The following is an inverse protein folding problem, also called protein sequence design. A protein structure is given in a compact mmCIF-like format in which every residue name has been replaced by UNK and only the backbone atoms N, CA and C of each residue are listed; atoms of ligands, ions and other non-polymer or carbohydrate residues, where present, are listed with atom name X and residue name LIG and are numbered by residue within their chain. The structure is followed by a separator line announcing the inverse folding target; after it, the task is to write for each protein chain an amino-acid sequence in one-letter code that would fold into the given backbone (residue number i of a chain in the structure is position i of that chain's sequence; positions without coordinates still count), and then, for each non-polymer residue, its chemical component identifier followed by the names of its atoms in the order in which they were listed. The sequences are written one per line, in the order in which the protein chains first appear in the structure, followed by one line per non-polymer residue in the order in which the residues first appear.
data_IF_007537600892
#
_entry.id   IF_007537600892
#
_cell.length_a   1.000
_cell.length_b   1.000
_cell.length_c   1.000
_cell.angle_alpha   90.00
_cell.angle_beta   90.00
_cell.angle_gamma   90.00
#
_symmetry.space_group_name_H-M   'P 1'
#
loop_
_entity.id
_entity.type
_entity.pdbx_description
1 polymer ?
#
# COMPACT_ATOMS: atom_id res chain seq x y z
N UNK A 1 6.49 -0.84 -22.30
CA UNK A 1 4.96 -0.93 -21.90
C UNK A 1 3.81 -1.55 -23.05
N UNK A 2 2.82 -2.41 -22.88
CA UNK A 2 2.71 -3.14 -23.65
C UNK A 2 0.94 -2.94 -23.91
N UNK A 3 0.08 -2.87 -25.06
CA UNK A 3 -1.41 -2.04 -24.92
C UNK A 3 -2.04 -3.31 -25.38
N UNK A 4 -2.83 -3.96 -24.84
CA UNK A 4 -3.83 -5.35 -25.39
C UNK A 4 -5.06 -5.40 -25.12
N UNK A 5 -5.58 -5.93 -25.81
CA UNK A 5 -7.19 -5.60 -26.35
C UNK A 5 -7.82 -6.37 -24.63
N UNK A 6 -9.26 -5.71 -24.64
CA UNK A 6 -10.12 -6.09 -23.04
C UNK A 6 -11.04 -7.63 -23.59
N UNK A 7 -10.77 -7.66 -24.53
CA UNK A 7 -11.81 -9.12 -24.75
C UNK A 7 -10.53 -10.00 -24.70
N UNK A 8 -10.78 -11.16 -23.27
CA UNK A 8 -9.96 -12.11 -22.43
C UNK A 8 -8.69 -11.54 -21.90
N UNK A 9 -8.99 -10.16 -21.32
CA UNK A 9 -8.21 -9.52 -20.32
C UNK A 9 -8.03 -9.92 -18.82
N UNK A 10 -8.49 -10.96 -18.94
CA UNK A 10 -9.43 -11.48 -17.02
C UNK A 10 -8.02 -13.05 -17.07
N UNK A 11 -8.11 -13.44 -18.30
CA UNK A 11 -7.26 -14.80 -18.76
C UNK A 11 -5.90 -14.67 -18.51
N UNK A 12 -5.69 -13.49 -19.88
CA UNK A 12 -4.35 -12.79 -20.49
C UNK A 12 -3.44 -12.45 -18.72
N UNK A 13 -4.69 -11.95 -18.11
CA UNK A 13 -4.08 -11.07 -16.60
C UNK A 13 -3.21 -12.48 -15.91
N UNK A 14 -4.09 -12.85 -15.57
CA UNK A 14 -4.04 -14.63 -14.72
C UNK A 14 -2.81 -15.26 -15.45
N UNK A 15 -2.15 -15.21 -16.77
CA UNK A 15 -1.46 -15.61 -16.97
C UNK A 15 -0.21 -15.00 -17.05
N UNK A 16 -0.12 -13.71 -16.75
CA UNK A 16 1.18 -12.83 -16.77
C UNK A 16 1.15 -12.69 -15.07
N UNK A 17 0.20 -12.77 -13.86
CA UNK A 17 0.32 -12.83 -13.10
C UNK A 17 1.40 -14.14 -12.46
N UNK A 18 0.87 -14.80 -13.04
CA UNK A 18 1.60 -17.11 -12.84
C UNK A 18 2.27 -16.01 -13.03
N UNK A 19 3.36 -15.93 -14.03
CA UNK A 19 4.46 -15.36 -14.50
C UNK A 19 5.12 -14.90 -13.75
N UNK A 20 5.04 -13.93 -13.03
CA UNK A 20 5.41 -13.01 -11.86
C UNK A 20 5.57 -13.51 -10.63
N UNK A 21 4.28 -14.00 -10.24
CA UNK A 21 4.64 -14.33 -9.01
C UNK A 21 5.31 -15.85 -9.05
N UNK A 22 5.65 -16.61 -9.85
CA UNK A 22 6.66 -17.75 -9.93
C UNK A 22 7.91 -17.42 -9.73
N UNK A 23 8.30 -16.30 -10.35
CA UNK A 23 9.40 -15.66 -10.21
C UNK A 23 9.97 -14.94 -8.59
N UNK A 24 8.83 -14.60 -7.30
CA UNK A 24 9.15 -14.12 -6.84
C UNK A 24 8.63 -12.76 -6.46
N UNK A 25 8.39 -12.35 -7.94
CA UNK A 25 7.60 -10.94 -7.76
C UNK A 25 6.38 -10.48 -7.33
N UNK A 26 5.92 -9.42 -7.49
CA UNK A 26 4.79 -8.62 -6.88
C UNK A 26 4.43 -7.78 -8.25
N UNK A 27 2.44 -8.22 -7.95
CA UNK A 27 2.05 -7.11 -8.82
C UNK A 27 1.37 -6.32 -8.66
N UNK A 28 0.98 -5.43 -9.40
CA UNK A 28 -0.09 -4.20 -9.02
C UNK A 28 -1.32 -4.20 -10.42
N UNK A 29 -2.31 -4.18 -9.80
CA UNK A 29 -3.59 -4.19 -10.43
C UNK A 29 -4.68 -3.05 -10.26
N UNK A 30 -4.96 -2.18 -11.38
CA UNK A 30 -6.01 -1.35 -11.05
C UNK A 30 -6.91 -1.55 -12.15
N UNK A 31 -8.36 -1.66 -11.00
CA UNK A 31 -9.66 -1.36 -11.65
C UNK A 31 -10.40 0.19 -11.64
N UNK A 32 -11.54 0.13 -12.41
CA UNK A 32 -12.20 1.18 -12.44
C UNK A 32 -13.39 1.15 -10.87
N UNK A 33 -13.90 0.20 -10.59
CA UNK A 33 -14.80 0.63 -9.57
C UNK A 33 -14.34 -0.49 -8.39
N UNK A 34 -14.71 -0.20 -6.99
CA UNK A 34 -15.17 -1.23 -6.12
C UNK A 34 -15.19 -2.65 -6.54
N UNK A 35 -16.60 -2.36 -6.98
CA UNK A 35 -17.40 -4.11 -7.33
C UNK A 35 -15.92 -4.78 -7.94
N UNK A 36 -16.01 -3.86 -9.46
CA UNK A 36 -14.76 -4.73 -10.06
C UNK A 36 -13.76 -5.39 -9.52
N UNK A 37 -12.58 -4.60 -8.49
CA UNK A 37 -11.57 -5.01 -7.67
C UNK A 37 -11.84 -6.37 -6.72
N UNK A 38 -13.38 -5.93 -5.92
CA UNK A 38 -13.76 -7.32 -4.73
C UNK A 38 -14.15 -8.52 -6.13
N UNK A 39 -14.60 -8.28 -6.89
CA UNK A 39 -14.95 -9.32 -7.61
C UNK A 39 -13.75 -10.12 -8.55
N UNK A 40 -12.75 -9.67 -8.87
CA UNK A 40 -11.40 -9.74 -9.40
C UNK A 40 -10.71 -10.38 -8.49
N UNK A 41 -10.41 -9.98 -7.16
CA UNK A 41 -9.87 -10.49 -6.16
C UNK A 41 -10.38 -11.77 -5.61
N UNK A 42 -11.38 -12.05 -5.64
CA UNK A 42 -11.94 -13.22 -5.39
C UNK A 42 -11.70 -14.11 -5.86
N UNK A 43 -12.06 -13.98 -7.65
CA UNK A 43 -11.65 -14.72 -8.75
C UNK A 43 -10.54 -15.05 -8.54
N UNK A 44 -9.32 -14.43 -8.61
CA UNK A 44 -7.69 -14.78 -8.10
C UNK A 44 -7.91 -15.31 -7.04
N UNK A 45 -7.97 -15.32 -5.81
CA UNK A 45 -8.19 -16.26 -4.49
C UNK A 45 -8.85 -17.85 -5.17
N UNK A 46 -10.00 -17.86 -5.58
CA UNK A 46 -10.34 -18.99 -6.14
C UNK A 46 -9.39 -19.95 -7.07
N UNK A 47 -8.50 -19.47 -7.95
CA UNK A 47 -7.56 -20.02 -8.85
C UNK A 47 -6.19 -20.12 -7.90
N UNK A 48 -6.21 -19.86 -6.75
CA UNK A 48 -4.93 -20.48 -5.88
C UNK A 48 -4.12 -18.86 -5.95
N UNK A 49 -4.41 -17.86 -6.67
CA UNK A 49 -3.32 -16.80 -6.73
C UNK A 49 -3.61 -15.89 -5.24
N UNK A 50 -2.72 -15.46 -4.28
CA UNK A 50 -2.11 -14.68 -3.39
C UNK A 50 -2.71 -13.29 -3.61
N UNK A 51 -3.90 -12.95 -3.43
CA UNK A 51 -4.33 -11.48 -3.72
C UNK A 51 -4.73 -10.77 -2.57
N UNK A 52 -4.44 -9.83 -2.54
CA UNK A 52 -5.05 -8.25 -1.48
C UNK A 52 -5.92 -7.63 -2.15
N UNK A 53 -7.42 -6.84 -1.98
CA UNK A 53 -7.40 -5.60 -2.26
C UNK A 53 -7.78 -4.07 -1.63
N UNK A 54 -7.22 -3.51 -2.14
CA UNK A 54 -7.15 -2.07 -1.26
C UNK A 54 -7.82 -1.15 -1.93
N UNK A 55 -9.00 -0.11 -0.81
CA UNK A 55 -9.86 0.48 -1.36
C UNK A 55 -9.78 1.90 -0.53
N UNK A 56 -10.34 2.80 -0.62
CA UNK A 56 -10.69 4.14 0.20
C UNK A 56 -11.19 4.42 1.33
N UNK A 57 -11.72 3.17 1.80
CA UNK A 57 -12.47 2.98 3.15
C UNK A 57 -11.67 2.66 3.99
N UNK A 58 -10.50 1.72 3.36
CA UNK A 58 -9.47 1.43 4.60
C UNK A 58 -8.24 2.61 5.21
N UNK A 59 -8.60 2.03 6.16
CA UNK A 59 -7.61 3.05 7.76
C UNK A 59 -6.10 3.17 6.92
N UNK A 60 -5.20 4.16 7.72
CA UNK A 60 -4.35 4.24 7.28
C UNK A 60 -3.56 3.40 7.90
N UNK A 61 -3.85 2.62 8.87
CA UNK A 61 -2.64 1.68 9.37
C UNK A 61 -3.08 0.17 8.94
N UNK A 62 -4.43 0.01 8.71
CA UNK A 62 -4.30 -1.58 8.04
C UNK A 62 -3.84 -0.99 6.31
N UNK A 63 -4.29 0.18 5.81
CA UNK A 63 -3.52 0.36 4.73
C UNK A 63 -1.78 -0.12 4.37
N UNK A 64 -1.48 0.77 5.52
CA UNK A 64 0.32 0.17 6.18
C UNK A 64 0.68 -1.20 6.45
N UNK A 65 -0.12 -1.50 6.93
CA UNK A 65 -0.32 -3.35 7.19
C UNK A 65 -0.47 -3.90 5.97
N UNK A 66 -1.46 -4.03 5.32
CA UNK A 66 -1.35 -4.22 3.82
C UNK A 66 -0.33 -4.27 2.83
N UNK A 67 0.38 -3.23 3.04
CA UNK A 67 1.68 -2.27 1.98
C UNK A 67 3.10 -3.59 2.87
N UNK A 68 3.17 -3.74 4.10
CA UNK A 68 3.78 -3.88 4.79
C UNK A 68 4.07 -5.71 4.89
N UNK A 69 2.71 -5.94 4.48
CA UNK A 69 2.17 -7.70 3.87
C UNK A 69 2.50 -8.23 2.60
N UNK A 70 2.51 -7.25 1.64
CA UNK A 70 2.89 -7.61 0.74
C UNK A 70 4.44 -7.74 -0.04
N UNK A 71 5.21 -6.74 1.15
CA UNK A 71 6.86 -6.60 0.84
C UNK A 71 7.44 -7.76 1.65
N UNK A 72 6.63 -8.47 2.74
CA UNK A 72 7.38 -9.41 3.51
C UNK A 72 7.05 -10.67 2.88
N UNK A 73 6.33 -11.01 1.91
CA UNK A 73 6.14 -11.84 0.68
C UNK A 73 4.72 -13.09 1.58
N UNK A 74 3.48 -12.09 2.37
CA UNK A 74 2.68 -12.76 2.93
C UNK A 74 1.44 -12.96 1.54
N UNK A 75 1.49 -12.13 0.83
CA UNK A 75 0.81 -12.19 -0.71
C UNK A 75 1.63 -11.72 -1.78
N UNK A 76 1.23 -11.84 -3.39
CA UNK A 76 1.76 -11.18 -3.97
C UNK A 76 0.85 -10.17 -4.89
N UNK A 77 -0.14 -9.87 -5.15
CA UNK A 77 -1.00 -9.44 -6.00
C UNK A 77 -1.96 -8.18 -5.04
N UNK A 78 -1.95 -6.95 -5.61
CA UNK A 78 -2.61 -5.86 -4.62
C UNK A 78 -3.07 -5.33 -6.15
N UNK A 79 -4.89 -5.42 -5.75
CA UNK A 79 -5.73 -4.75 -6.52
C UNK A 79 -6.56 -3.80 -6.14
N UNK A 80 -6.94 -2.64 -6.93
CA UNK A 80 -7.16 -1.00 -6.18
C UNK A 80 -7.69 -0.36 -7.33
N UNK A 81 -8.60 0.37 -6.60
CA UNK A 81 -9.27 1.11 -7.61
C UNK A 81 -8.61 2.64 -7.70
N UNK A 82 -7.78 3.34 -6.62
CA UNK A 82 -6.74 4.43 -7.25
C UNK A 82 -5.76 4.09 -5.80
N UNK A 83 -4.91 3.35 -6.77
CA UNK A 83 -3.27 3.09 -6.08
C UNK A 83 -2.83 4.26 -5.91
N UNK A 84 -3.25 5.65 -7.03
CA UNK A 84 -2.12 6.77 -6.59
C UNK A 84 -2.18 7.44 -5.41
N UNK A 85 -3.03 7.21 -4.24
CA UNK A 85 -2.97 7.97 -3.00
C UNK A 85 -1.70 7.83 -2.01
N UNK A 86 -0.97 8.29 -2.08
CA UNK A 86 -0.07 8.54 -1.56
C UNK A 86 0.98 7.29 -0.92
N UNK A 87 1.91 7.29 -1.01
CA UNK A 87 3.49 6.32 -0.26
C UNK A 87 3.17 4.61 -0.78
N UNK A 88 2.71 4.41 -1.49
CA UNK A 88 2.89 3.36 -2.84
C UNK A 88 4.61 3.34 -3.19
N UNK A 89 5.49 3.33 -2.01
CA UNK A 89 6.77 3.17 -2.98
C UNK A 89 7.13 1.46 -2.99
N UNK A 90 6.62 0.76 -3.29
CA UNK A 90 6.70 -0.88 -3.09
C UNK A 90 7.99 -0.96 -4.65
N UNK A 91 9.51 -1.43 -4.29
CA UNK A 91 10.07 -1.61 -5.29
C UNK A 91 10.13 -2.72 -5.84
N UNK A 92 9.57 -3.90 -5.56
CA UNK A 92 9.19 -5.31 -5.65
C UNK A 92 8.22 -5.22 -6.56
N UNK A 93 7.53 -4.62 -6.95
CA UNK A 93 6.66 -4.37 -8.20
C UNK A 93 7.54 -4.89 -9.39
N UNK A 94 6.90 -5.70 -10.38
CA UNK A 94 7.16 -5.99 -11.49
C UNK A 94 6.35 -5.17 -12.65
N UNK A 95 5.26 -5.47 -12.27
CA UNK A 95 4.22 -5.65 -13.03
C UNK A 95 3.22 -4.67 -12.66
N UNK A 96 2.81 -4.21 -13.10
CA UNK A 96 1.29 -3.00 -13.41
C UNK A 96 0.50 -3.43 -14.28
N UNK A 97 -0.58 -3.60 -13.96
CA UNK A 97 -1.81 -4.09 -14.74
C UNK A 97 -2.81 -3.00 -14.65
N UNK A 98 -3.34 -2.21 -15.79
CA UNK A 98 -4.50 -1.04 -15.90
C UNK A 98 -5.37 -1.69 -16.73
N UNK A 99 -6.54 -2.23 -16.17
CA UNK A 99 -7.92 -2.73 -16.77
C UNK A 99 -8.58 -1.76 -17.33
N UNK A 100 -8.90 -1.68 -18.46
CA UNK A 100 -10.25 -0.93 -19.40
C UNK A 100 -9.65 0.35 -19.02
N UNK A 101 -8.49 0.21 -19.77
CA UNK A 101 -7.29 1.56 -19.73
C UNK A 101 -7.76 2.73 -20.63
N UNK A 102 -8.98 2.34 -21.63
CA UNK A 102 -9.78 3.46 -22.40
C UNK A 102 -10.75 3.89 -21.85
N UNK A 103 -11.18 3.81 -20.67
CA UNK A 103 -12.07 4.18 -20.17
C UNK A 103 -11.70 5.51 -19.39
N UNK A 104 -11.97 6.72 -20.37
CA UNK A 104 -11.85 7.84 -19.73
C UNK A 104 -12.07 8.37 -18.74
N UNK A 105 -11.48 9.35 -18.31
CA UNK A 105 -12.16 9.52 -16.63
C UNK A 105 -11.10 10.04 -15.56
N UNK A 106 -11.50 10.25 -14.45
CA UNK A 106 -10.16 10.94 -13.53
C UNK A 106 -9.28 9.89 -13.33
N UNK A 107 -10.08 8.59 -13.50
CA UNK A 107 -8.86 7.33 -12.79
C UNK A 107 -7.98 7.19 -13.95
N UNK A 108 -8.22 7.34 -15.05
CA UNK A 108 -7.61 7.34 -16.52
C UNK A 108 -7.13 8.55 -17.54
N UNK A 109 -6.86 9.69 -16.25
CA UNK A 109 -6.47 10.61 -17.23
C UNK A 109 -4.87 10.69 -17.26
N UNK A 110 -4.36 11.50 -18.43
CA UNK A 110 -3.26 11.48 -18.26
C UNK A 110 -2.13 10.97 -17.18
N UNK A 111 -2.53 12.60 -16.21
CA UNK A 111 -1.21 12.33 -14.91
C UNK A 111 -1.95 11.08 -14.06
N UNK A 112 -3.29 10.98 -14.11
CA UNK A 112 -3.10 9.34 -13.40
C UNK A 112 -2.55 8.17 -13.89
N UNK A 113 -2.26 8.36 -15.32
CA UNK A 113 -2.15 6.93 -15.94
C UNK A 113 -0.28 6.98 -15.48
N UNK A 114 0.48 8.02 -15.89
CA UNK A 114 1.78 8.85 -15.58
C UNK A 114 2.20 7.83 -14.26
N UNK A 115 0.90 8.39 -13.43
CA UNK A 115 1.35 8.15 -11.57
C UNK A 115 1.61 6.82 -11.55
N UNK A 116 0.57 5.58 -12.19
CA UNK A 116 0.20 4.38 -12.38
C UNK A 116 1.31 3.65 -12.73
N UNK A 117 1.68 4.08 -14.11
CA UNK A 117 3.08 3.84 -15.17
C UNK A 117 4.07 3.91 -13.98
N UNK A 118 4.59 4.85 -13.08
CA UNK A 118 5.70 5.06 -12.46
C UNK A 118 6.06 4.29 -11.41
N UNK A 119 4.90 3.35 -11.24
CA UNK A 119 5.07 2.40 -9.67
C UNK A 119 5.83 1.63 -10.05
N UNK A 120 5.99 0.98 -11.29
CA UNK A 120 6.58 -0.46 -12.04
C UNK A 120 8.25 -0.01 -12.26
N UNK A 121 8.40 1.80 -12.48
CA UNK A 121 9.55 2.58 -12.67
C UNK A 121 10.85 2.20 -11.63
N UNK A 122 10.65 1.78 -10.45
CA UNK A 122 11.51 1.46 -9.07
C UNK A 122 12.17 0.29 -9.21
N UNK A 123 11.39 -0.97 -9.97
CA UNK A 123 11.83 -1.80 -10.65
C UNK A 123 12.80 -2.34 -11.74
N UNK A 124 14.20 -2.91 -12.00
CA UNK A 124 14.60 -2.92 -13.29
C UNK A 124 14.07 -3.36 -13.95
N UNK A 125 13.51 -4.41 -13.53
CA UNK A 125 12.47 -5.28 -14.70
C UNK A 125 10.95 -4.80 -14.65
N UNK A 126 10.60 -3.73 -14.61
CA UNK A 126 9.50 -3.30 -14.28
C UNK A 126 9.08 -3.44 -15.44
N UNK A 127 7.61 -3.43 -15.98
CA UNK A 127 6.51 -3.28 -17.10
C UNK A 127 5.00 -3.25 -16.46
N UNK A 128 4.59 -2.44 -17.46
CA UNK A 128 3.23 -2.29 -18.03
C UNK A 128 2.45 -3.04 -18.61
N UNK A 129 1.03 -3.17 -18.18
CA UNK A 129 0.19 -3.72 -19.11
C UNK A 129 -0.90 -2.59 -18.96
N UNK A 130 -1.56 -2.46 -20.26
CA UNK A 130 -2.68 -1.55 -20.26
C UNK A 130 -3.92 -2.29 -21.69
N UNK A 131 -4.88 -2.39 -20.49
CA UNK A 131 -6.17 -3.33 -21.72
C UNK A 131 -6.93 -2.32 -21.54
N UNK A 132 -6.59 -2.33 -23.71
CA UNK A 132 -7.63 -1.09 -24.09
C UNK A 132 -8.26 -1.71 -25.49
N UNK A 133 -9.44 -1.22 -25.67
CA UNK A 133 -10.03 -1.90 -27.00
C UNK A 133 -9.86 -0.43 -28.12
N UNK A 134 -9.53 0.68 -27.76
CA UNK A 134 -8.86 1.78 -28.32
C UNK A 134 -7.94 2.75 -27.80
N UNK A 135 -6.86 3.18 -28.16
CA UNK A 135 -5.89 3.83 -27.71
C UNK A 135 -6.27 5.94 -27.49
N UNK A 136 -6.93 5.93 -26.10
CA UNK A 136 -7.62 7.42 -26.01
C UNK A 136 -6.32 8.51 -25.68
N UNK A 137 -6.19 9.52 -25.78
CA UNK A 137 -5.35 10.99 -26.06
C UNK A 137 -4.85 10.71 -24.51
N UNK A 138 -5.30 10.29 -23.79
CA UNK A 138 -4.40 10.66 -22.31
C UNK A 138 -3.42 9.10 -22.16
N UNK A 139 -4.28 7.94 -22.63
CA UNK A 139 -3.25 6.88 -22.96
C UNK A 139 -1.67 6.87 -23.68
N UNK A 140 -2.36 7.81 -25.03
CA UNK A 140 -1.19 7.81 -25.92
C UNK A 140 0.01 8.83 -25.62
N UNK A 141 -0.45 10.02 -24.42
CA UNK A 141 0.20 11.18 -23.73
C UNK A 141 1.26 10.58 -22.77
N UNK A 142 0.20 9.36 -21.66
CA UNK A 142 1.20 8.82 -20.66
C UNK A 142 2.09 7.93 -21.35
N UNK A 143 2.12 6.88 -22.25
CA UNK A 143 2.90 6.05 -23.27
C UNK A 143 4.35 7.17 -23.42
N UNK A 144 3.71 7.83 -24.63
CA UNK A 144 4.82 8.92 -25.11
C UNK A 144 5.54 9.54 -24.10
N UNK A 145 5.39 10.56 -22.93
CA UNK A 145 5.75 10.76 -22.03
C UNK A 145 7.27 10.18 -21.16
N UNK A 146 6.47 8.89 -20.84
CA UNK A 146 6.94 7.78 -20.33
C UNK A 146 8.42 7.27 -20.98
N UNK A 147 7.94 6.72 -22.06
CA UNK A 147 8.89 6.64 -23.03
C UNK A 147 10.36 7.29 -23.11
N UNK A 148 9.47 8.87 -23.33
CA UNK A 148 10.32 10.25 -23.73
C UNK A 148 11.83 9.66 -22.55
N UNK A 149 10.88 9.96 -21.35
CA UNK A 149 11.45 10.30 -19.51
C UNK A 149 12.82 8.89 -19.75
N UNK A 150 12.19 7.62 -19.97
CA UNK A 150 12.68 6.64 -20.71
C UNK A 150 14.91 6.82 -21.16
N UNK A 151 13.77 7.44 -22.01
CA UNK A 151 15.11 7.44 -23.44
C UNK A 151 15.99 8.33 -22.86
N UNK A 152 15.58 9.70 -22.44
CA UNK A 152 16.55 10.80 -21.70
C UNK A 152 17.53 9.53 -20.46
N UNK A 153 16.66 9.07 -19.64
CA UNK A 153 17.10 8.53 -18.82
C UNK A 153 18.30 7.44 -19.22
N UNK A 154 18.21 6.78 -20.09
CA UNK A 154 19.04 5.51 -20.97
C UNK A 154 20.40 6.28 -21.22
N UNK A 155 20.20 7.29 -22.00
CA UNK A 155 21.22 8.14 -22.70
C UNK A 155 22.06 8.63 -21.30
N UNK A 156 21.56 9.17 -20.43
CA UNK A 156 22.44 9.46 -19.34
C UNK A 156 22.86 8.37 -18.60
N UNK A 157 22.46 7.43 -18.19
CA UNK A 157 23.17 5.99 -17.62
C UNK A 157 24.38 5.19 -18.74
N UNK A 158 24.37 5.56 -20.07
CA UNK A 158 25.10 4.75 -20.89
C UNK A 158 25.90 5.67 -21.16
N UNK A 159 26.02 7.12 -21.01
CA UNK A 159 27.17 8.34 -20.72
C UNK A 159 28.22 8.08 -19.62
N UNK A 160 26.97 7.98 -18.46
CA UNK A 160 27.76 8.34 -17.60
C UNK A 160 28.19 6.56 -16.52
N UNK A 161 28.22 5.38 -17.43
CA UNK A 161 28.42 4.27 -16.72
C UNK A 161 27.60 3.38 -15.81
N UNK A 162 26.27 3.96 -15.86
CA UNK A 162 25.27 3.82 -14.82
C UNK A 162 24.77 2.41 -15.22
N UNK A 163 24.77 1.23 -15.01
CA UNK A 163 23.89 0.15 -14.78
C UNK A 163 22.81 0.05 -13.76
N UNK A 164 21.21 0.52 -14.41
CA UNK A 164 20.23 0.54 -13.64
C UNK A 164 19.95 -0.59 -12.85
N UNK A 165 19.43 -0.59 -11.30
CA UNK A 165 19.84 -1.59 -10.54
C UNK A 165 18.05 -1.65 -9.64
N UNK A 166 17.22 -2.44 -9.23
CA UNK A 166 16.21 -2.69 -8.41
C UNK A 166 16.63 -1.86 -7.56
N UNK A 167 15.66 -0.70 -6.75
CA UNK A 167 15.83 0.34 -5.10
C UNK A 167 15.74 -0.90 -4.66
N UNK A 168 16.39 -1.25 -3.53
CA UNK A 168 16.45 -2.58 -1.89
C UNK A 168 15.86 -1.41 -0.95
N UNK A 169 14.81 -1.58 -0.51
CA UNK A 169 14.28 -0.41 0.78
C UNK A 169 14.64 -1.52 1.95
N UNK A 170 14.63 -1.65 3.11
CA UNK A 170 14.09 -2.53 4.60
C UNK A 170 12.85 -1.56 4.54
N UNK A 171 11.99 -3.42 4.74
CA UNK A 171 11.02 -2.94 5.44
C UNK A 171 10.92 -2.34 6.92
N UNK A 172 10.51 -1.36 6.75
CA UNK A 172 10.26 -0.45 8.38
C UNK A 172 9.27 -1.33 8.59
N UNK A 173 9.63 -1.93 10.18
CA UNK A 173 9.12 -2.74 11.05
C UNK A 173 8.30 -0.73 12.13
N UNK A 174 7.84 -0.01 11.60
CA UNK A 174 7.74 1.15 12.57
C UNK A 174 6.15 0.68 13.28
N UNK A 175 5.19 0.36 12.80
CA UNK A 175 4.00 -0.13 13.03
C UNK A 175 3.97 -1.30 14.44
N UNK A 176 5.02 -2.33 14.03
CA UNK A 176 4.67 -3.27 15.25
C UNK A 176 6.10 -2.90 16.36
N UNK A 177 6.67 -1.84 16.22
CA UNK A 177 8.07 -1.85 17.43
C UNK A 177 7.00 -0.61 18.21
N UNK A 178 6.14 0.44 17.88
CA UNK A 178 5.52 1.22 18.27
C UNK A 178 4.24 0.65 19.17
N UNK A 179 3.38 0.06 18.18
CA UNK A 179 2.83 -0.87 19.42
C UNK A 179 2.72 -1.88 20.34
N UNK A 180 4.24 -2.50 20.00
CA UNK A 180 4.57 -3.00 20.92
C UNK A 180 5.22 -2.87 21.73
N UNK A 181 5.96 -1.38 21.89
CA UNK A 181 6.86 -0.74 22.96
C UNK A 181 5.55 0.07 23.57
N UNK A 182 4.54 0.60 22.90
CA UNK A 182 3.29 0.75 23.84
C UNK A 182 2.48 -0.42 24.84
N UNK A 183 2.03 -1.48 24.41
CA UNK A 183 1.82 -2.32 24.79
C UNK A 183 2.66 -2.67 26.00
N UNK A 184 3.77 -2.96 25.43
CA UNK A 184 4.78 -3.63 26.85
C UNK A 184 4.61 -2.39 28.16
N UNK A 185 5.03 -0.92 28.00
CA UNK A 185 4.94 -0.49 28.52
C UNK A 185 3.35 -0.10 29.33
N UNK A 186 2.34 -0.33 28.74
CA UNK A 186 1.33 -0.52 29.22
C UNK A 186 0.49 -1.70 30.34
N UNK A 187 1.85 -2.75 30.46
CA UNK A 187 1.70 -4.24 31.18
C UNK A 187 1.51 -2.98 32.58
N UNK A 188 0.44 -3.53 33.35
CA UNK A 188 0.43 -2.81 34.30
C UNK A 188 0.65 -4.07 35.52
N UNK A 189 1.16 -3.52 36.62
CA UNK A 189 1.67 -4.67 37.81
C UNK A 189 0.45 -5.03 38.07
N UNK A 190 -0.62 -4.14 38.04
CA UNK A 190 -1.65 -4.37 38.64
C UNK A 190 -2.61 -4.23 37.86
N UNK A 191 -4.36 -5.57 37.81
CA UNK A 191 -5.33 -4.96 37.17
C UNK A 191 -6.10 -3.66 37.61
N UNK A 192 -6.01 -2.48 36.65
CA UNK A 192 -7.20 -1.47 37.18
C UNK A 192 -8.16 -1.90 37.59
N UNK A 193 -8.98 -3.07 37.45
CA UNK A 193 -9.93 -3.49 37.81
C UNK A 193 -10.11 -3.25 39.33
N UNK A 194 -8.84 -3.45 39.45
CA UNK A 194 -8.36 -3.42 41.30
C UNK A 194 -8.01 -2.80 41.87
N UNK A 195 -7.77 -1.57 41.25
CA UNK A 195 -6.97 -0.18 41.98
C UNK A 195 -8.01 0.65 42.33
N UNK A 196 -7.47 1.15 43.39
CA UNK A 196 -8.46 2.49 44.11
C UNK A 196 -7.79 3.65 43.34
N UNK A 197 -9.38 4.59 43.50
CA UNK A 197 -9.81 5.49 42.59
C UNK A 197 -8.28 6.67 43.06
N UNK A 198 -7.39 6.62 43.69
CA UNK A 198 -6.46 7.29 43.86
C UNK A 198 -5.35 6.66 42.69
N UNK A 199 -5.30 5.54 42.78
CA UNK A 199 -4.11 5.25 42.09
C UNK A 199 -4.58 4.71 40.37
N UNK A 200 -6.20 4.56 40.08
CA UNK A 200 -6.05 4.75 39.13
C UNK A 200 -6.21 6.27 38.65
N UNK A 201 -6.27 7.35 38.96
CA UNK A 201 -6.18 9.13 38.62
C UNK A 201 -4.46 9.26 38.47
N UNK A 202 -3.82 8.25 39.39
CA UNK A 202 -2.31 8.85 39.18
C UNK A 202 -1.88 7.99 37.78
N UNK A 203 -2.27 6.57 37.64
CA UNK A 203 -2.07 5.73 36.45
C UNK A 203 -2.50 6.48 35.60
N UNK A 204 -3.88 7.46 35.29
CA UNK A 204 -4.17 8.67 34.36
C UNK A 204 -3.38 9.36 33.80
N UNK A 205 -2.93 10.23 34.71
CA UNK A 205 -2.16 10.94 34.73
C UNK A 205 -0.55 10.55 34.35
N UNK A 206 -0.09 9.45 34.63
CA UNK A 206 1.12 9.16 33.56
C UNK A 206 1.14 8.28 32.69
N UNK A 207 0.26 7.94 32.05
CA UNK A 207 -0.35 7.45 30.33
C UNK A 207 -0.46 9.05 29.74
N UNK A 208 -1.23 10.14 30.39
CA UNK A 208 -1.37 11.17 29.56
C UNK A 208 -0.10 12.03 29.52
N UNK A 209 1.00 11.50 30.53
CA UNK A 209 2.38 12.18 30.23
C UNK A 209 3.01 11.50 29.29
N UNK A 210 2.62 9.99 28.78
CA UNK A 210 3.39 9.20 27.81
C UNK A 210 2.64 9.76 26.73
N UNK A 211 1.49 9.60 26.61
CA UNK A 211 0.90 10.32 25.39
C UNK A 211 1.30 11.81 24.60
N UNK A 212 1.61 12.57 25.47
CA UNK A 212 2.12 13.69 25.84
C UNK A 212 3.18 13.41 24.74
N UNK A 213 4.31 12.92 25.14
CA UNK A 213 5.89 12.56 24.76
C UNK A 213 6.11 11.72 23.63
N UNK A 214 5.44 10.60 23.52
CA UNK A 214 4.71 10.00 22.01
C UNK A 214 4.60 11.29 21.01
N UNK A 215 3.22 12.00 21.24
CA UNK A 215 3.13 13.09 20.73
C UNK A 215 4.17 13.77 19.98
N UNK A 216 4.92 14.30 20.81
CA UNK A 216 6.57 15.21 21.06
C UNK A 216 7.18 14.77 20.05
N UNK A 217 7.44 13.30 20.23
CA UNK A 217 8.49 12.60 19.56
C UNK A 217 7.78 12.21 17.94
N UNK A 218 7.01 12.88 17.62
CA UNK A 218 6.27 11.95 16.12
C UNK A 218 5.95 11.15 16.39
N UNK A 219 5.79 10.31 17.09
CA UNK A 219 5.11 9.06 17.22
C UNK A 219 3.77 8.92 17.54
N UNK A 220 2.86 9.01 16.30
CA UNK A 220 1.08 9.51 17.13
C UNK A 220 0.60 8.18 16.79
N UNK A 221 1.01 7.33 16.85
CA UNK A 221 0.37 5.57 16.86
C UNK A 221 0.33 5.45 18.57
N UNK A 222 1.84 5.33 18.36
CA UNK A 222 1.73 4.87 20.27
C UNK A 222 0.93 6.46 21.17
N UNK A 223 0.83 7.24 20.62
CA UNK A 223 0.33 8.44 21.46
C UNK A 223 -1.23 7.88 21.36
N UNK A 224 -2.11 7.51 20.46
CA UNK A 224 -3.26 7.21 19.97
C UNK A 224 -3.33 5.62 20.87
N UNK A 225 -2.73 5.11 20.90
CA UNK A 225 -2.50 3.92 22.14
C UNK A 225 -2.66 4.03 23.49
N UNK A 226 -2.16 5.19 24.04
CA UNK A 226 -2.06 5.96 24.98
C UNK A 226 -3.41 6.92 25.42
N UNK A 227 -4.15 7.46 24.09
CA UNK A 227 -5.17 8.04 24.16
C UNK A 227 -6.60 6.87 24.74
N UNK A 228 -6.21 5.80 23.61
CA UNK A 228 -7.46 4.96 24.10
C UNK A 228 -7.77 4.28 25.59
N UNK A 229 -6.22 4.08 26.26
CA UNK A 229 -6.65 3.24 27.28
C UNK A 229 -6.67 4.18 28.46
N UNK A 230 -6.26 5.72 27.97
CA UNK A 230 -6.85 6.69 29.10
C UNK A 230 -8.15 6.78 29.44
N UNK A 231 -8.72 6.90 27.92
CA UNK A 231 -10.26 6.85 27.84
C UNK A 231 -11.19 5.64 28.51
N UNK A 232 -10.47 4.57 28.49
CA UNK A 232 -10.97 3.49 28.97
C UNK A 232 -10.91 3.46 30.82
N UNK A 233 -9.56 3.89 31.26
CA UNK A 233 -9.57 4.05 32.90
C UNK A 233 -10.13 5.19 32.59
N UNK A 234 -10.39 6.35 32.43
CA UNK A 234 -11.33 6.93 32.84
C UNK A 234 -12.82 7.10 32.70
N UNK A 235 -13.50 6.23 31.97
CA UNK A 235 -14.86 5.37 31.94
C UNK A 235 -14.93 4.27 33.12
N UNK A 236 -13.98 4.02 33.54
CA UNK A 236 -13.77 3.42 34.36
C UNK A 236 -13.38 4.19 35.85
N UNK A 237 -13.18 4.99 36.39
CA UNK A 237 -13.23 6.06 37.09
C UNK A 237 -14.37 7.22 37.70
N UNK A 238 -14.91 7.03 36.30
CA UNK A 238 -16.42 7.22 36.28
C UNK A 238 -17.73 6.45 37.10
N UNK A 239 -17.55 4.94 36.92
CA UNK A 239 -18.24 4.32 37.38
C UNK A 239 -18.05 3.59 39.00
N UNK A 240 -16.74 4.30 39.60
CA UNK A 240 -16.67 3.94 40.59
C UNK A 240 -16.97 5.24 41.41
#
# INVERSE_FOLDING_TARGET
MEVRPVEGQIDDLIGEVNKETSGGHKVLITTLTKKMAEDLTDYMREVGIRVKYLHSDIDTLERAEIIRDLRLDVFDVLVGINLLREGLDIPEITLVAILDADKEGFLRSETSLIQTIGRAARNSEGHVIMYADQMTDSMRVAIEETERRRKIQQEYNEEHGITPTTIQKSVRDLISVSKKVAKEEMNFKKDPESMSKAELEKLIADIQKKMQKAAADLNFEAAAEYRDKMIELKNMLQGL
#
